data_IF_893648250036
#
_entry.id   IF_893648250036
#
_cell.length_a   1.000
_cell.length_b   1.000
_cell.length_c   1.000
_cell.angle_alpha   90.00
_cell.angle_beta   90.00
_cell.angle_gamma   90.00
#
_symmetry.space_group_name_H-M   'P 1'
#
loop_
_entity.id
_entity.type
_entity.pdbx_description
1 polymer ?
#
# COMPACT_ATOMS: atom_id res chain seq x y z
N UNK A 1 -14.89 30.03 -6.48
CA UNK A 1 -15.18 28.47 -6.24
C UNK A 1 -14.03 28.19 -5.76
N UNK A 2 -13.87 27.41 -4.57
CA UNK A 2 -12.82 27.21 -3.63
C UNK A 2 -12.35 25.92 -3.75
N UNK A 3 -11.62 25.60 -4.70
CA UNK A 3 -11.60 24.08 -5.33
C UNK A 3 -11.06 23.76 -3.96
N UNK A 4 -11.73 22.71 -3.29
CA UNK A 4 -11.31 21.52 -2.21
C UNK A 4 -10.44 20.96 -2.68
N UNK A 5 -9.30 21.57 -1.61
CA UNK A 5 -7.85 20.48 -1.81
C UNK A 5 -8.25 19.17 -1.24
N UNK A 6 -8.46 18.15 -2.42
CA UNK A 6 -8.61 16.43 -1.67
C UNK A 6 -7.29 16.49 -0.99
N UNK A 7 -7.77 16.26 0.07
CA UNK A 7 -6.77 15.30 1.00
C UNK A 7 -5.64 14.33 0.61
N UNK A 8 -4.50 14.09 0.13
CA UNK A 8 -4.28 12.96 -0.24
C UNK A 8 -3.49 12.31 1.05
N UNK A 9 -3.78 10.37 0.61
CA UNK A 9 -3.71 9.55 2.02
C UNK A 9 -2.08 9.49 2.32
N UNK A 10 -1.73 8.95 3.37
CA UNK A 10 -0.48 8.59 3.55
C UNK A 10 -0.21 7.33 3.46
N UNK A 11 0.40 6.67 2.67
CA UNK A 11 1.05 5.54 2.44
C UNK A 11 2.49 4.98 3.01
N UNK A 12 2.50 3.79 3.36
CA UNK A 12 3.50 3.29 3.78
C UNK A 12 5.09 2.66 2.70
N UNK A 13 6.12 2.73 3.05
CA UNK A 13 6.89 2.47 2.27
C UNK A 13 6.84 1.03 1.99
N UNK A 14 6.41 0.09 2.62
CA UNK A 14 6.07 -1.50 1.69
C UNK A 14 4.96 -1.51 0.77
N UNK A 15 3.95 -0.17 0.92
CA UNK A 15 2.95 -0.22 0.12
C UNK A 15 3.14 0.63 -1.21
N UNK A 16 4.25 1.23 -0.99
CA UNK A 16 5.25 1.49 -2.63
C UNK A 16 5.82 0.72 -3.12
N UNK A 17 6.75 -0.64 -2.01
CA UNK A 17 7.21 -2.05 -2.64
C UNK A 17 5.94 -2.78 -3.80
N UNK A 18 5.22 -2.91 -3.36
CA UNK A 18 4.11 -4.25 -3.61
C UNK A 18 3.73 -3.51 -5.29
N UNK A 19 3.57 -2.04 -5.49
CA UNK A 19 4.05 -1.59 -6.96
C UNK A 19 4.96 -1.00 -7.56
N UNK A 20 5.71 -2.77 -8.29
CA UNK A 20 7.11 -2.90 -8.57
C UNK A 20 7.54 -3.41 -10.29
N UNK A 21 5.95 -3.33 -10.53
CA UNK A 21 5.73 -3.76 -12.46
C UNK A 21 5.76 -2.98 -13.13
N UNK A 22 5.65 -2.85 -14.62
CA UNK A 22 5.71 -1.74 -15.37
C UNK A 22 4.27 -1.02 -15.74
N UNK A 23 3.23 -2.80 -15.35
CA UNK A 23 2.19 -2.33 -15.28
C UNK A 23 1.43 -1.89 -14.59
N UNK A 24 1.94 -1.77 -13.21
CA UNK A 24 1.69 -1.14 -11.72
C UNK A 24 2.89 -0.38 -10.98
N UNK A 25 3.12 0.54 -11.62
CA UNK A 25 4.83 1.28 -10.51
C UNK A 25 4.69 2.29 -10.30
N UNK A 26 4.87 2.21 -9.01
CA UNK A 26 5.37 3.58 -8.03
C UNK A 26 6.16 3.56 -7.73
N UNK A 27 6.70 4.99 -7.63
CA UNK A 27 8.19 5.43 -6.64
C UNK A 27 7.65 6.67 -6.06
N UNK A 28 8.68 6.82 -4.73
CA UNK A 28 8.76 8.08 -4.29
C UNK A 28 9.56 9.36 -4.48
N UNK A 29 9.37 9.84 -4.15
CA UNK A 29 10.45 11.42 -4.42
C UNK A 29 9.59 12.34 -3.78
N UNK A 30 10.68 12.45 -2.62
CA UNK A 30 11.03 13.81 -1.66
C UNK A 30 9.72 13.52 -0.92
N UNK A 31 9.57 12.50 -0.32
CA UNK A 31 7.79 12.15 0.25
C UNK A 31 6.94 12.58 -0.26
N UNK A 32 6.50 12.18 -0.97
CA UNK A 32 5.53 12.19 -2.54
C UNK A 32 5.41 10.71 -2.87
N UNK A 33 4.46 10.10 -3.25
CA UNK A 33 4.12 8.66 -3.75
C UNK A 33 3.73 9.03 -4.93
N UNK A 34 4.33 8.65 -6.52
CA UNK A 34 3.80 8.97 -7.56
C UNK A 34 3.55 7.36 -8.48
N UNK A 35 2.31 7.31 -9.48
CA UNK A 35 1.88 6.24 -10.36
C UNK A 35 2.71 7.12 -11.50
N UNK A 36 3.73 6.06 -11.62
CA UNK A 36 4.50 6.47 -13.14
C UNK A 36 4.12 5.29 -14.00
N UNK A 37 2.90 4.63 -13.73
CA UNK A 37 2.28 3.69 -14.55
C UNK A 37 2.07 4.18 -16.12
N UNK A 38 1.01 5.49 -16.00
CA UNK A 38 0.75 5.58 -17.19
C UNK A 38 1.76 6.70 -18.20
N UNK A 39 2.89 6.46 -17.02
CA UNK A 39 3.73 8.02 -17.63
C UNK A 39 4.88 6.68 -18.35
N UNK A 40 4.99 5.30 -18.03
CA UNK A 40 5.47 4.38 -18.86
C UNK A 40 5.23 3.99 -19.96
N UNK A 41 3.93 3.80 -20.32
CA UNK A 41 2.58 3.73 -21.04
C UNK A 41 3.02 4.99 -22.28
N UNK A 42 2.93 6.32 -21.91
CA UNK A 42 3.32 7.18 -22.96
C UNK A 42 4.68 7.06 -23.32
N UNK A 43 5.71 6.73 -22.90
CA UNK A 43 7.22 7.04 -22.99
C UNK A 43 7.65 5.40 -23.44
N UNK A 44 6.31 4.72 -23.66
CA UNK A 44 6.93 2.88 -24.32
C UNK A 44 7.87 2.75 -25.22
N UNK A 45 8.83 1.59 -25.06
CA UNK A 45 9.90 1.58 -26.25
C UNK A 45 11.26 2.20 -26.51
N UNK A 46 11.15 3.94 -25.59
CA UNK A 46 12.09 4.83 -25.59
C UNK A 46 13.13 4.25 -24.08
N UNK A 47 14.33 4.63 -24.33
CA UNK A 47 15.67 3.96 -23.33
C UNK A 47 15.29 4.79 -21.98
N UNK A 48 14.36 6.08 -22.10
CA UNK A 48 14.38 6.98 -21.23
C UNK A 48 13.37 6.22 -19.91
N UNK A 49 12.65 5.22 -20.07
CA UNK A 49 11.85 4.58 -19.53
C UNK A 49 12.24 4.00 -18.38
N UNK A 50 13.26 2.88 -19.30
CA UNK A 50 14.07 1.80 -18.38
C UNK A 50 14.56 2.55 -16.83
N UNK A 51 15.05 3.67 -16.82
CA UNK A 51 15.77 3.50 -15.34
C UNK A 51 14.38 3.99 -14.35
N UNK A 52 13.51 4.49 -14.69
CA UNK A 52 11.95 3.93 -13.85
C UNK A 52 11.52 2.92 -13.26
N UNK A 53 11.69 2.04 -14.25
CA UNK A 53 11.34 0.82 -14.56
C UNK A 53 12.09 -0.03 -13.52
N UNK A 54 13.73 -0.03 -13.64
CA UNK A 54 14.34 -0.50 -12.73
C UNK A 54 14.59 0.25 -11.38
N UNK A 55 13.87 1.10 -11.00
CA UNK A 55 13.83 1.88 -9.82
C UNK A 55 12.31 1.99 -9.16
N UNK A 56 11.35 0.88 -10.33
CA UNK A 56 9.84 0.53 -9.37
C UNK A 56 10.02 0.31 -8.07
N UNK A 57 8.75 0.90 -7.47
CA UNK A 57 9.01 0.24 -5.59
C UNK A 57 10.04 0.81 -4.88
N UNK A 58 10.55 2.36 -5.35
CA UNK A 58 11.60 2.33 -4.63
C UNK A 58 11.88 4.04 -4.58
N UNK A 59 12.67 4.65 -3.74
CA UNK A 59 12.72 5.77 -3.18
C UNK A 59 13.87 6.38 -4.36
N UNK A 60 13.12 7.57 -5.05
CA UNK A 60 13.92 8.57 -6.22
C UNK A 60 14.56 9.60 -5.27
N UNK A 61 14.07 9.35 -4.39
CA UNK A 61 15.01 11.16 -3.75
C UNK A 61 16.50 11.61 -3.54
N UNK A 62 17.13 10.73 -4.20
CA UNK A 62 18.72 10.95 -4.78
C UNK A 62 18.77 11.30 -6.23
N UNK A 63 17.73 11.28 -6.79
CA UNK A 63 17.67 12.17 -7.66
C UNK A 63 17.48 13.60 -7.88
N UNK A 64 16.74 14.31 -7.17
CA UNK A 64 16.32 15.20 -6.79
C UNK A 64 16.87 16.01 -5.75
N UNK A 65 17.47 17.56 -5.63
CA UNK A 65 17.52 18.10 -4.77
C UNK A 65 16.61 18.74 -3.22
N UNK A 66 16.93 18.41 -2.28
CA UNK A 66 15.76 18.31 -1.52
C UNK A 66 15.23 19.89 -1.13
N UNK A 67 15.90 21.04 -1.36
CA UNK A 67 15.43 22.43 -0.72
C UNK A 67 14.84 22.90 -2.30
N UNK A 68 14.99 22.47 -3.71
CA UNK A 68 14.54 23.02 -5.11
C UNK A 68 13.28 22.50 -5.11
N UNK A 69 13.62 20.76 -5.14
CA UNK A 69 12.48 19.90 -5.51
C UNK A 69 12.79 19.36 -7.13
N UNK A 70 14.15 20.31 -7.85
CA UNK A 70 14.27 20.02 -9.16
C UNK A 70 15.27 19.11 -8.70
N UNK A 71 15.80 18.16 -9.91
CA UNK A 71 17.15 17.36 -10.63
C UNK A 71 18.49 18.08 -10.07
N UNK A 72 18.95 16.69 -9.47
CA UNK A 72 20.10 17.77 -8.93
C UNK A 72 21.01 17.22 -10.14
N UNK A 73 22.22 18.68 -10.13
CA UNK A 73 22.94 18.24 -11.57
C UNK A 73 24.59 18.46 -10.84
N UNK A 74 24.77 17.91 -11.88
CA UNK A 74 26.58 17.43 -11.58
C UNK A 74 27.57 17.92 -12.98
N UNK A 75 28.83 18.28 -12.59
CA UNK A 75 29.91 18.69 -13.51
C UNK A 75 29.88 17.57 -14.24
N UNK A 76 30.03 17.45 -15.63
CA UNK A 76 30.28 16.31 -16.56
C UNK A 76 31.76 16.06 -16.76
N UNK A 77 32.46 15.31 -15.91
CA UNK A 77 33.66 15.14 -15.55
C UNK A 77 34.81 15.16 -17.26
N UNK A 78 34.21 14.94 -18.23
CA UNK A 78 34.62 14.93 -19.91
C UNK A 78 34.73 16.49 -20.31
N UNK A 79 33.18 16.74 -20.47
CA UNK A 79 33.04 17.81 -21.36
C UNK A 79 32.57 19.10 -20.37
N UNK A 80 33.28 18.97 -18.96
CA UNK A 80 33.24 20.13 -17.71
C UNK A 80 31.62 21.12 -17.63
N UNK A 81 30.57 20.46 -18.11
CA UNK A 81 29.20 20.72 -18.65
C UNK A 81 28.13 20.38 -17.53
N UNK A 82 27.53 21.25 -16.95
CA UNK A 82 26.81 21.06 -15.93
C UNK A 82 25.25 20.17 -16.32
N UNK A 83 25.17 19.23 -15.74
CA UNK A 83 24.51 17.68 -16.80
C UNK A 83 23.27 17.61 -15.52
N UNK A 84 22.31 17.13 -15.81
CA UNK A 84 21.76 16.47 -14.85
C UNK A 84 21.96 15.40 -14.23
N UNK A 85 21.72 14.83 -12.88
CA UNK A 85 22.40 13.85 -12.30
C UNK A 85 21.34 12.82 -12.45
N UNK A 86 22.23 11.57 -13.33
CA UNK A 86 20.96 10.81 -14.06
C UNK A 86 21.94 9.38 -13.54
N UNK A 87 22.29 8.91 -12.69
CA UNK A 87 23.62 7.67 -12.85
C UNK A 87 22.49 6.30 -13.48
N UNK A 88 21.73 5.90 -13.39
CA UNK A 88 21.09 5.01 -14.05
C UNK A 88 20.78 5.49 -15.42
N UNK A 89 20.52 6.18 -15.84
CA UNK A 89 20.83 6.81 -17.07
C UNK A 89 19.49 8.01 -17.08
N UNK A 90 19.19 8.44 -18.55
CA UNK A 90 18.07 9.42 -18.81
C UNK A 90 16.95 9.14 -18.04
N UNK A 91 16.03 10.00 -17.66
CA UNK A 91 14.60 9.33 -17.26
C UNK A 91 13.74 10.98 -18.25
N UNK A 92 12.39 10.19 -18.23
CA UNK A 92 11.14 10.79 -19.01
C UNK A 92 11.54 12.29 -18.14
N UNK A 93 11.09 13.70 -19.56
CA UNK A 93 11.15 14.94 -19.24
C UNK A 93 12.11 15.36 -18.93
N UNK A 94 13.65 14.86 -18.95
CA UNK A 94 15.13 15.04 -18.93
C UNK A 94 15.23 16.00 -20.52
N UNK A 95 15.43 17.37 -20.49
CA UNK A 95 15.89 17.44 -21.74
C UNK A 95 17.40 17.10 -21.57
N UNK A 96 18.03 16.87 -23.14
CA UNK A 96 19.49 16.28 -23.60
C UNK A 96 20.18 17.79 -23.91
N UNK A 97 21.37 17.44 -23.04
CA UNK A 97 21.90 19.14 -23.43
C UNK A 97 22.78 18.99 -24.63
N UNK A 98 22.76 18.31 -25.08
CA UNK A 98 24.16 17.93 -26.63
C UNK A 98 22.92 18.87 -27.46
N UNK A 99 23.62 19.49 -28.39
CA UNK A 99 22.75 19.91 -29.52
C UNK A 99 22.28 18.56 -30.71
N UNK A 100 20.97 18.08 -30.21
CA UNK A 100 20.22 16.93 -31.24
C UNK A 100 19.28 17.56 -31.98
N UNK A 101 19.40 16.80 -33.03
CA UNK A 101 18.09 16.92 -34.21
C UNK A 101 16.87 16.61 -33.29
N UNK A 102 17.06 15.81 -32.63
CA UNK A 102 15.90 15.29 -32.10
C UNK A 102 15.55 16.12 -30.36
N UNK A 103 16.42 17.24 -30.59
CA UNK A 103 15.65 18.22 -28.79
C UNK A 103 14.24 18.74 -29.30
N UNK A 104 13.36 18.78 -28.32
CA UNK A 104 12.65 19.35 -27.78
C UNK A 104 12.24 20.24 -27.10
N UNK A 105 11.12 21.36 -26.63
CA UNK A 105 11.03 21.49 -25.71
C UNK A 105 10.08 20.89 -24.74
N UNK A 106 9.79 20.70 -23.57
CA UNK A 106 8.94 20.12 -22.90
C UNK A 106 7.42 20.55 -22.78
N UNK A 107 6.59 19.48 -23.28
CA UNK A 107 4.92 19.91 -23.27
C UNK A 107 4.63 19.89 -21.78
N UNK A 108 4.91 21.43 -21.37
CA UNK A 108 4.46 21.53 -19.71
C UNK A 108 5.21 21.63 -18.42
N UNK A 109 5.19 21.08 -17.17
CA UNK A 109 5.99 21.18 -16.20
C UNK A 109 6.17 19.53 -16.65
N UNK A 110 7.49 19.03 -15.85
CA UNK A 110 7.95 17.82 -16.19
C UNK A 110 7.23 17.01 -14.95
N UNK A 111 7.26 15.78 -15.06
CA UNK A 111 6.34 14.67 -14.36
C UNK A 111 6.33 14.98 -12.91
N UNK A 112 7.37 15.02 -12.30
CA UNK A 112 7.81 14.77 -10.59
C UNK A 112 6.88 16.32 -10.24
N UNK A 113 6.43 16.86 -11.01
CA UNK A 113 5.79 18.63 -10.51
C UNK A 113 4.18 18.35 -10.69
N UNK A 114 3.77 17.36 -11.70
CA UNK A 114 2.49 16.87 -11.81
C UNK A 114 1.83 16.47 -11.17
N UNK A 115 0.83 17.17 -10.42
CA UNK A 115 -0.11 16.59 -9.27
C UNK A 115 -0.66 15.17 -9.59
N UNK A 116 -1.31 15.10 -11.43
CA UNK A 116 -1.97 14.35 -11.89
C UNK A 116 -1.28 12.75 -11.21
N UNK A 117 -0.10 12.29 -11.16
CA UNK A 117 0.56 11.23 -11.12
C UNK A 117 1.01 11.34 -9.45
N UNK A 118 0.36 11.95 -8.95
CA UNK A 118 0.88 11.80 -6.99
C UNK A 118 -0.49 11.34 -6.52
N UNK A 119 0.11 10.03 -6.11
CA UNK A 119 -1.42 9.54 -5.08
C UNK A 119 -1.73 9.46 -3.78
N UNK A 120 -0.11 9.93 -3.14
CA UNK A 120 -0.11 9.64 -1.67
C UNK A 120 0.71 10.80 -1.04
N UNK A 121 1.16 10.55 -0.23
CA UNK A 121 1.83 10.94 0.65
C UNK A 121 2.55 9.88 1.57
N UNK A 122 4.25 10.35 1.53
CA UNK A 122 5.21 9.02 2.15
C UNK A 122 4.78 9.56 3.65
N UNK A 123 4.48 8.59 4.33
CA UNK A 123 4.59 8.20 5.82
C UNK A 123 5.93 9.16 6.25
N UNK A 124 6.12 9.75 7.44
CA UNK A 124 7.26 9.72 7.93
C UNK A 124 8.18 8.54 8.64
N UNK A 125 7.49 8.13 9.42
CA UNK A 125 6.92 7.02 10.82
C UNK A 125 5.86 5.75 10.63
N UNK A 126 6.52 4.81 10.36
CA UNK A 126 4.96 4.08 10.29
C UNK A 126 5.28 2.85 11.67
N UNK A 127 4.36 2.85 12.37
CA UNK A 127 4.00 2.16 13.77
C UNK A 127 3.20 0.90 13.41
N UNK A 128 3.38 -0.20 14.23
CA UNK A 128 2.54 -1.03 14.53
C UNK A 128 1.57 -0.93 15.41
N UNK A 129 0.30 -1.52 15.34
CA UNK A 129 -0.86 -1.17 15.71
C UNK A 129 -2.04 -2.73 16.03
N UNK A 130 -1.57 -3.00 17.23
CA UNK A 130 -2.12 -4.90 17.74
C UNK A 130 -3.91 -4.05 17.68
N UNK A 131 -4.63 -4.65 17.34
CA UNK A 131 -5.79 -4.62 16.81
C UNK A 131 -6.53 -5.96 17.50
N UNK A 132 -7.66 -6.28 18.43
CA UNK A 132 -7.81 -7.43 19.09
C UNK A 132 -9.68 -7.56 19.10
N UNK A 133 -10.13 -7.84 17.95
CA UNK A 133 -11.66 -8.39 18.05
C UNK A 133 -12.50 -9.45 19.38
N UNK A 134 -13.02 -8.20 20.19
CA UNK A 134 -13.40 -8.83 21.37
C UNK A 134 -14.56 -10.24 21.32
N UNK A 135 -15.24 -10.16 20.02
CA UNK A 135 -16.54 -11.17 19.94
C UNK A 135 -16.04 -12.37 19.32
N UNK A 136 -14.65 -11.91 18.42
CA UNK A 136 -14.33 -13.57 18.12
C UNK A 136 -12.99 -13.90 18.58
N UNK A 137 -11.98 -13.61 19.32
CA UNK A 137 -10.87 -13.13 20.19
C UNK A 137 -9.84 -13.38 18.62
N UNK A 138 -10.13 -12.63 18.07
CA UNK A 138 -9.20 -12.45 16.91
C UNK A 138 -8.40 -11.45 16.90
N UNK A 139 -6.84 -11.54 16.82
CA UNK A 139 -5.80 -10.27 17.13
C UNK A 139 -5.18 -10.40 15.88
N UNK A 140 -5.02 -9.07 15.53
CA UNK A 140 -4.00 -8.72 14.36
C UNK A 140 -3.61 -7.68 14.66
N UNK A 141 -2.09 -7.99 14.43
CA UNK A 141 -1.14 -6.94 14.61
C UNK A 141 -0.72 -5.99 12.80
N UNK A 142 -1.08 -4.65 12.40
CA UNK A 142 -1.13 -3.76 11.61
C UNK A 142 0.00 -3.15 11.33
N UNK A 143 0.35 -2.90 11.05
CA UNK A 143 1.31 -1.45 10.36
C UNK A 143 0.77 -0.27 9.89
N UNK A 144 0.84 0.64 10.48
CA UNK A 144 0.04 2.08 9.80
C UNK A 144 0.97 3.09 10.12
N UNK A 145 0.22 3.86 9.07
CA UNK A 145 1.36 5.33 9.34
C UNK A 145 0.88 6.36 10.38
N UNK A 146 1.82 7.05 10.69
CA UNK A 146 1.93 7.61 12.41
C UNK A 146 0.54 9.01 11.72
N UNK A 147 0.86 9.63 11.02
CA UNK A 147 -0.06 10.28 10.48
C UNK A 147 -1.45 10.21 10.01
N UNK A 148 -1.84 8.98 9.74
CA UNK A 148 -3.29 8.70 9.75
C UNK A 148 -4.64 8.40 10.76
N UNK A 149 -5.38 9.21 10.15
CA UNK A 149 -6.83 9.13 11.02
C UNK A 149 -7.06 7.66 11.43
N UNK A 150 -7.82 7.64 12.24
CA UNK A 150 -8.64 6.22 12.23
C UNK A 150 -9.33 5.54 11.47
N UNK A 151 -10.47 6.57 10.97
CA UNK A 151 -11.00 6.06 9.57
C UNK A 151 -10.35 5.21 8.62
N UNK A 152 -8.82 6.17 8.52
CA UNK A 152 -7.94 4.99 7.67
C UNK A 152 -7.58 3.80 7.87
N UNK A 153 -7.23 4.04 9.12
CA UNK A 153 -6.89 2.78 10.21
C UNK A 153 -7.59 1.58 10.02
N UNK A 154 -9.04 2.11 10.16
CA UNK A 154 -10.24 1.09 9.98
C UNK A 154 -10.50 0.53 8.49
N UNK A 155 -10.59 1.27 7.89
CA UNK A 155 -10.05 1.06 5.78
C UNK A 155 -9.39 -0.06 5.92
N UNK A 156 -8.03 0.39 6.22
CA UNK A 156 -6.99 -0.85 5.89
C UNK A 156 -6.95 -2.28 7.12
N UNK A 157 -8.07 -2.48 8.32
CA UNK A 157 -7.91 -3.42 9.00
C UNK A 157 -9.62 -4.03 8.11
N UNK A 158 -10.69 -3.09 6.96
CA UNK A 158 -11.53 -3.87 6.35
C UNK A 158 -11.32 -5.45 6.00
N UNK A 159 -9.70 -5.78 5.25
CA UNK A 159 -9.18 -6.72 5.07
C UNK A 159 -9.77 -8.10 5.55
N UNK A 160 -9.31 -7.67 7.37
CA UNK A 160 -9.73 -8.74 8.20
C UNK A 160 -11.08 -9.29 8.74
N UNK A 161 -12.22 -8.63 8.25
CA UNK A 161 -13.14 -7.84 8.64
C UNK A 161 -14.07 -7.10 7.51
N UNK A 162 -14.86 -7.81 7.05
CA UNK A 162 -15.86 -7.11 5.96
C UNK A 162 -16.36 -5.66 6.71
N UNK A 163 -17.14 -5.80 7.75
CA UNK A 163 -17.64 -4.27 8.51
C UNK A 163 -17.22 -4.28 9.47
N UNK A 164 -16.03 -3.23 9.33
CA UNK A 164 -15.15 -2.97 10.43
C UNK A 164 -15.74 -1.49 11.33
N UNK A 165 -17.27 -1.21 10.33
CA UNK A 165 -18.29 -0.05 10.95
C UNK A 165 -19.22 -0.06 12.00
N UNK A 166 -19.42 -1.42 11.88
CA UNK A 166 -20.36 -2.20 13.24
C UNK A 166 -19.55 -2.27 14.61
N UNK A 167 -18.41 -2.22 14.56
CA UNK A 167 -17.56 -2.31 15.49
C UNK A 167 -17.56 -1.03 16.62
N UNK A 168 -17.50 -0.89 17.63
CA UNK A 168 -16.78 0.56 18.31
C UNK A 168 -15.18 0.46 18.99
N UNK A 169 -14.44 1.13 18.03
CA UNK A 169 -12.69 0.99 18.96
C UNK A 169 -12.64 1.64 20.29
N UNK A 170 -11.87 0.84 20.76
CA UNK A 170 -11.52 1.26 22.23
C UNK A 170 -10.44 1.03 22.47
N UNK A 171 -9.65 1.97 23.08
CA UNK A 171 -8.32 1.95 23.68
C UNK A 171 -7.93 2.13 25.30
N UNK A 172 -7.56 1.50 26.26
CA UNK A 172 -7.86 1.28 27.61
C UNK A 172 -9.78 1.51 28.00
N UNK A 173 -9.62 2.92 28.70
CA UNK A 173 -11.02 2.87 29.00
C UNK A 173 -11.94 3.97 27.82
N UNK A 174 -11.24 4.96 26.88
CA UNK A 174 -11.81 5.49 25.72
C UNK A 174 -12.14 5.32 24.55
N UNK A 175 -13.30 5.40 24.17
CA UNK A 175 -13.60 5.35 23.12
C UNK A 175 -12.80 6.44 22.13
N UNK A 176 -12.47 5.50 21.05
CA UNK A 176 -11.55 6.51 19.58
C UNK A 176 -12.86 6.88 18.77
N UNK A 177 -11.70 8.22 18.66
CA UNK A 177 -12.45 9.22 17.45
C UNK A 177 -11.73 9.00 16.10
N UNK A 178 -13.21 8.88 15.30
CA UNK A 178 -12.43 8.04 14.07
C UNK A 178 -11.46 9.11 12.89
N UNK A 179 -11.40 10.35 13.21
CA UNK A 179 -11.50 11.70 12.56
C UNK A 179 -10.10 12.21 13.12
N UNK A 180 -9.82 11.23 13.96
CA UNK A 180 -8.70 11.85 14.71
C UNK A 180 -7.37 11.29 14.26
N UNK A 181 -6.14 11.29 14.47
CA UNK A 181 -5.29 10.90 14.60
C UNK A 181 -5.03 9.86 15.93
N UNK A 182 -4.11 8.64 15.73
CA UNK A 182 -3.48 8.08 17.17
C UNK A 182 -3.24 8.94 18.22
N UNK A 183 -1.85 9.83 17.95
CA UNK A 183 -1.66 10.74 18.73
C UNK A 183 -2.65 11.21 19.57
N UNK A 184 -3.56 12.44 18.90
CA UNK A 184 -4.73 13.09 18.97
C UNK A 184 -5.77 12.18 20.03
N UNK A 185 -5.64 10.94 19.97
CA UNK A 185 -6.81 10.17 20.87
C UNK A 185 -5.75 9.25 21.80
N UNK A 186 -4.71 9.93 22.24
CA UNK A 186 -4.01 9.53 23.27
C UNK A 186 -3.28 8.36 23.13
N UNK A 187 -2.74 8.10 21.92
CA UNK A 187 -2.07 6.78 21.59
C UNK A 187 -0.73 7.05 21.09
N UNK A 188 0.27 7.67 21.90
CA UNK A 188 1.58 8.44 21.96
C UNK A 188 2.54 6.84 21.08
N UNK A 189 3.34 7.41 20.74
CA UNK A 189 4.55 6.73 20.18
C UNK A 189 5.88 6.60 20.90
N UNK A 190 5.79 5.92 21.89
CA UNK A 190 6.96 5.80 22.93
C UNK A 190 7.95 5.30 22.25
N UNK A 191 8.59 4.55 21.00
CA UNK A 191 9.29 4.03 20.63
C UNK A 191 10.94 5.05 20.73
N UNK A 192 10.93 5.57 20.57
CA UNK A 192 12.05 7.17 20.55
C UNK A 192 12.46 6.85 22.20
N UNK A 193 11.69 6.94 23.04
CA UNK A 193 12.30 6.83 24.63
C UNK A 193 12.18 5.25 24.71
N UNK A 194 12.10 4.06 24.33
CA UNK A 194 12.03 2.79 24.43
C UNK A 194 14.17 2.44 24.04
N UNK A 195 14.42 3.55 22.67
CA UNK A 195 15.90 3.56 22.22
C UNK A 195 16.36 4.07 23.24
N UNK A 196 16.12 5.43 23.20
CA UNK A 196 16.71 6.08 24.63
C UNK A 196 17.42 5.30 25.94
N UNK A 197 16.40 4.59 26.40
CA UNK A 197 16.65 3.84 27.39
C UNK A 197 16.88 2.16 27.25
N UNK A 198 18.00 2.08 25.82
CA UNK A 198 18.12 0.86 25.44
C UNK A 198 17.44 -0.90 25.35
N UNK A 199 15.88 -0.05 25.33
CA UNK A 199 14.89 -1.03 25.39
C UNK A 199 14.66 -1.59 23.99
N UNK A 200 14.18 -2.51 23.78
CA UNK A 200 13.99 -2.78 21.94
C UNK A 200 12.74 -2.40 21.64
N UNK A 201 12.57 -1.61 20.54
CA UNK A 201 11.78 -0.92 19.98
C UNK A 201 10.16 -1.54 20.06
N UNK A 202 10.02 -2.78 19.96
CA UNK A 202 9.01 -3.66 19.70
C UNK A 202 8.40 -4.11 21.38
N UNK A 203 9.09 -3.73 22.37
CA UNK A 203 9.12 -4.10 23.73
C UNK A 203 7.43 -3.95 23.78
N UNK A 204 6.09 -2.44 23.67
CA UNK A 204 5.46 -2.75 23.56
C UNK A 204 4.25 -2.20 22.36
N UNK A 205 3.28 -2.57 21.97
CA UNK A 205 2.58 -2.42 21.13
C UNK A 205 1.63 -1.59 21.55
N UNK A 206 0.95 -0.83 21.16
CA UNK A 206 -0.34 -0.16 21.67
C UNK A 206 -1.63 -1.61 21.46
N UNK A 207 -2.58 -1.63 21.86
CA UNK A 207 -3.48 -2.52 21.72
C UNK A 207 -4.93 -1.81 21.89
N UNK A 208 -6.00 -1.50 20.61
CA UNK A 208 -7.08 -1.56 20.29
C UNK A 208 -7.84 -2.49 20.31
N UNK A 209 -9.23 -2.18 21.43
CA UNK A 209 -10.02 -3.61 21.26
C UNK A 209 -11.30 -3.02 20.48
N UNK A 210 -11.74 -4.05 19.48
CA UNK A 210 -13.28 -3.75 18.68
C UNK A 210 -14.12 -4.12 19.74
N UNK A 211 -15.22 -3.51 20.25
CA UNK A 211 -16.29 -4.40 20.72
C UNK A 211 -17.20 -4.31 19.13
N UNK A 212 -18.29 -5.01 19.09
CA UNK A 212 -19.23 -5.38 18.18
C UNK A 212 -20.58 -4.45 18.94
N UNK A 213 -20.90 -3.43 18.19
CA UNK A 213 -22.33 -3.27 18.18
C UNK A 213 -23.10 -3.88 17.54
N UNK A 214 -24.28 -4.34 18.12
CA UNK A 214 -25.29 -4.89 17.29
C UNK A 214 -26.33 -3.75 16.49
N UNK A 215 -25.76 -4.02 14.72
CA UNK A 215 -26.40 -2.48 14.43
C UNK A 215 -27.63 -3.49 13.40
N UNK A 216 -27.97 -4.37 13.41
CA UNK A 216 -28.98 -5.47 12.52
C UNK A 216 -29.31 -5.21 11.19
N UNK A 217 -27.94 -5.00 10.65
CA UNK A 217 -27.76 -4.55 9.34
C UNK A 217 -28.16 -5.96 8.60
N UNK A 218 -27.85 -6.86 9.29
CA UNK A 218 -28.42 -8.48 8.11
C UNK A 218 -29.39 -8.36 8.05
N UNK A 219 -30.63 -7.46 8.34
CA UNK A 219 -32.19 -8.09 7.68
C UNK A 219 -32.85 -7.32 6.37
N UNK A 220 -31.37 -6.81 5.90
CA UNK A 220 -31.60 -6.29 4.28
C UNK A 220 -31.00 -7.36 3.39
N UNK A 221 -30.28 -8.27 3.91
CA UNK A 221 -29.81 -9.45 2.81
C UNK A 221 -30.96 -10.14 2.63
N UNK A 222 -31.74 -10.72 3.73
CA UNK A 222 -32.56 -11.88 3.64
C UNK A 222 -33.78 -11.52 2.94
N UNK A 223 -34.08 -10.10 2.13
CA UNK A 223 -34.93 -9.76 1.42
C UNK A 223 -34.76 -10.06 0.00
N UNK A 224 -33.28 -9.96 0.02
CA UNK A 224 -33.23 -9.86 -1.91
C UNK A 224 -32.97 -11.21 -1.92
N UNK A 225 -32.04 -12.08 -1.74
CA UNK A 225 -31.94 -13.57 -1.05
C UNK A 225 -33.87 -14.12 -1.41
N UNK A 226 -34.83 -14.12 -0.59
CA UNK A 226 -35.85 -14.23 -0.88
C UNK A 226 -36.31 -13.56 -2.06
N UNK A 227 -36.40 -12.55 -2.33
CA UNK A 227 -36.77 -11.74 -3.82
C UNK A 227 -36.54 -12.48 -4.74
N UNK A 228 -35.16 -13.41 -5.04
CA UNK A 228 -34.51 -13.88 -6.20
C UNK A 228 -35.07 -15.05 -6.51
N UNK A 229 -35.44 -15.90 -5.06
CA UNK A 229 -35.76 -17.28 -5.03
C UNK A 229 -37.65 -17.29 -5.32
N UNK A 230 -38.08 -16.41 -4.69
CA UNK A 230 -39.54 -16.02 -5.72
C UNK A 230 -39.38 -15.63 -6.98
N UNK A 231 -38.72 -15.05 -7.31
CA UNK A 231 -38.82 -14.03 -8.43
C UNK A 231 -38.46 -15.39 -9.70
N UNK A 232 -37.39 -16.70 -9.75
CA UNK A 232 -37.20 -17.65 -10.21
C UNK A 232 -38.33 -18.39 -10.26
N UNK A 233 -39.47 -18.65 -8.94
CA UNK A 233 -40.16 -19.81 -9.24
C UNK A 233 -41.56 -18.74 -9.89
N UNK A 234 -41.35 -17.19 -10.40
CA UNK A 234 -42.64 -16.57 -11.07
C UNK A 234 -42.12 -17.17 -12.48
N UNK A 235 -41.19 -16.73 -12.98
CA UNK A 235 -40.63 -16.90 -14.35
C UNK A 235 -40.70 -18.17 -14.82
N UNK A 236 -40.37 -19.47 -14.12
CA UNK A 236 -40.73 -20.79 -14.29
C UNK A 236 -42.31 -21.09 -14.64
N UNK A 237 -42.70 -19.95 -14.21
CA UNK A 237 -44.50 -20.74 -14.22
C UNK A 237 -45.32 -19.72 -15.56
N UNK A 238 -44.29 -19.16 -16.41
CA UNK A 238 -44.56 -18.64 -17.89
C UNK A 238 -44.57 -19.86 -18.93
N UNK A 239 -44.02 -21.21 -18.84
CA UNK A 239 -43.72 -21.74 -19.67
C UNK A 239 -44.30 -23.29 -19.42
N UNK A 240 -45.62 -23.38 -19.36
CA UNK A 240 -45.69 -24.86 -19.76
C UNK A 240 -47.21 -25.13 -19.10
N UNK A 241 -48.32 -25.58 -19.83
CA UNK A 241 -49.32 -26.12 -19.40
C UNK A 241 -49.11 -27.60 -19.06
N UNK A 242 -49.65 -28.04 -18.58
CA UNK A 242 -49.77 -29.86 -18.44
C UNK A 242 -49.47 -30.56 -17.09
N UNK A 243 -50.33 -31.33 -16.17
CA UNK A 243 -50.57 -32.29 -15.71
C UNK A 243 -50.06 -32.57 -14.22
N UNK A 244 -50.46 -32.54 -13.11
CA UNK A 244 -50.25 -33.50 -12.37
C UNK A 244 -49.52 -33.91 -11.13
N UNK A 245 -49.68 -33.04 -10.18
CA UNK A 245 -49.14 -33.65 -8.50
C UNK A 245 -48.90 -35.14 -8.50
N UNK A 246 -48.05 -35.71 -7.82
CA UNK A 246 -48.16 -36.08 -6.22
C UNK A 246 -46.74 -35.25 -5.63
N UNK A 247 -47.03 -34.70 -4.36
CA UNK A 247 -46.00 -34.56 -3.19
C UNK A 247 -45.17 -35.31 -2.79
N UNK A 248 -43.88 -34.74 -2.41
CA UNK A 248 -42.88 -35.58 -1.72
C UNK A 248 -42.04 -34.73 -0.94
N UNK A 249 -42.63 -34.48 0.67
CA UNK A 249 -41.50 -33.95 0.98
C UNK A 249 -40.55 -34.66 1.77
N UNK A 250 -39.69 -34.15 1.39
CA UNK A 250 -38.43 -34.82 2.21
C UNK A 250 -37.24 -33.25 2.00
N UNK A 251 -37.17 -33.06 2.95
CA UNK A 251 -35.89 -32.03 3.68
C UNK A 251 -34.39 -32.97 3.54
N UNK A 252 -33.38 -32.38 3.05
CA UNK A 252 -32.02 -32.54 3.55
C UNK A 252 -31.72 -31.99 4.88
N UNK A 253 -31.55 -32.54 6.07
CA UNK A 253 -30.41 -33.71 6.14
C UNK A 253 -28.90 -33.13 6.22
N UNK A 254 -28.71 -32.61 7.34
CA UNK A 254 -27.14 -31.85 7.70
C UNK A 254 -26.17 -33.11 6.71
N UNK A 255 -25.67 -33.26 5.64
CA UNK A 255 -24.48 -33.60 5.70
C UNK A 255 -22.89 -33.15 6.07
N UNK A 256 -22.45 -33.19 7.02
CA UNK A 256 -20.90 -33.26 7.19
C UNK A 256 -20.08 -33.94 6.07
N UNK A 257 -19.41 -32.97 5.28
CA UNK A 257 -17.96 -33.51 4.64
C UNK A 257 -16.74 -33.12 5.10
N UNK A 258 -16.04 -34.17 5.13
CA UNK A 258 -14.48 -34.33 5.40
C UNK A 258 -13.64 -33.81 4.61
N UNK A 259 -12.62 -33.60 4.26
CA UNK A 259 -11.69 -32.80 3.11
C UNK A 259 -11.11 -33.66 2.10
N UNK A 260 -11.22 -33.22 1.37
CA UNK A 260 -10.33 -34.39 0.22
C UNK A 260 -9.24 -33.98 -0.06
N UNK A 261 -8.58 -35.30 0.36
CA UNK A 261 -6.75 -35.41 -0.30
C UNK A 261 -6.67 -35.40 -2.01
N UNK A 262 -6.17 -34.57 -2.32
CA UNK A 262 -5.52 -35.23 -3.82
C UNK A 262 -4.36 -35.02 -3.75
N UNK A 263 -3.87 -36.44 -3.86
CA UNK A 263 -2.25 -36.48 -4.07
C UNK A 263 -2.00 -36.23 -5.83
N UNK A 264 -1.19 -35.31 -6.31
CA UNK A 264 -0.25 -35.38 -7.48
C UNK A 264 0.35 -34.90 -7.30
N UNK A 265 1.61 -35.49 -7.65
CA UNK A 265 2.99 -35.23 -7.43
C UNK A 265 3.61 -33.97 -8.46
N UNK A 266 4.42 -32.87 -8.54
CA UNK A 266 5.33 -32.42 -9.36
C UNK A 266 6.56 -31.49 -8.41
N UNK A 267 7.37 -32.17 -8.21
CA UNK A 267 8.78 -31.67 -6.84
C UNK A 267 9.34 -30.96 -8.31
N UNK A 268 9.35 -29.26 -8.24
CA UNK A 268 10.50 -28.63 -8.20
C UNK A 268 10.69 -27.80 -7.44
N UNK A 269 12.04 -28.15 -6.53
CA UNK A 269 13.01 -27.11 -5.63
C UNK A 269 13.40 -26.41 -5.97
N UNK A 270 12.73 -24.75 -5.74
CA UNK A 270 13.25 -24.02 -5.74
C UNK A 270 13.79 -23.38 -4.54
N UNK A 271 15.18 -23.64 -4.23
CA UNK A 271 16.20 -23.17 -2.86
C UNK A 271 15.92 -21.45 -2.81
N UNK A 272 15.55 -21.24 -1.10
CA UNK A 272 15.34 -19.91 -0.70
C UNK A 272 16.70 -19.21 -0.81
N UNK A 273 16.86 -18.65 -1.63
CA UNK A 273 18.02 -17.58 -1.94
C UNK A 273 18.43 -16.97 -0.49
N UNK A 274 19.16 -17.28 0.12
CA UNK A 274 20.11 -17.16 1.73
C UNK A 274 20.41 -15.55 1.10
N UNK A 275 19.80 -14.91 1.81
CA UNK A 275 20.43 -13.22 1.87
C UNK A 275 21.74 -13.41 2.95
N UNK A 276 23.10 -13.92 2.24
CA UNK A 276 24.27 -13.64 2.83
C UNK A 276 24.47 -12.61 3.28
N UNK A 277 24.18 -11.85 4.57
CA UNK A 277 24.92 -10.50 5.27
C UNK A 277 26.03 -10.87 5.03
N UNK A 278 26.80 -10.03 3.94
CA UNK A 278 28.06 -9.72 4.18
C UNK A 278 28.46 -8.85 5.47
N UNK A 279 28.54 -8.93 6.23
CA UNK A 279 28.83 -8.05 7.81
C UNK A 279 30.06 -8.54 7.77
N UNK A 280 31.19 -8.44 7.59
CA UNK A 280 33.06 -7.84 7.79
C UNK A 280 34.01 -7.84 7.06
N UNK A 281 33.62 -6.38 7.36
CA UNK A 281 35.50 -5.83 6.60
C UNK A 281 35.62 -3.86 6.01
N UNK A 282 35.91 -3.73 7.40
CA UNK A 282 35.80 -2.27 7.40
C UNK A 282 36.95 -1.96 7.92
N UNK A 283 38.24 -2.03 7.01
CA UNK A 283 39.67 -2.07 7.39
C UNK A 283 39.57 -0.33 7.91
N UNK A 284 39.69 0.05 8.92
CA UNK A 284 40.53 1.02 9.49
C UNK A 284 42.12 1.07 8.49
N UNK A 285 41.81 2.33 8.19
CA UNK A 285 43.19 2.66 7.78
C UNK A 285 43.26 4.16 8.38
N UNK A 286 43.61 3.77 9.37
CA UNK A 286 44.67 4.79 10.34
C UNK A 286 45.81 5.39 9.39
N UNK A 287 45.92 6.52 8.56
CA UNK A 287 46.86 7.46 8.21
C UNK A 287 47.23 8.34 9.42
N UNK A 288 48.59 7.54 10.54
CA UNK A 288 49.19 8.70 11.24
C UNK A 288 49.92 9.59 10.33
N UNK A 289 50.21 10.66 10.68
CA UNK A 289 51.07 11.35 10.19
C UNK A 289 52.49 10.99 10.57
N UNK A 290 53.57 11.39 9.92
CA UNK A 290 55.14 11.76 10.37
C UNK A 290 56.07 11.27 9.77
N UNK A 291 56.96 12.53 9.28
CA UNK A 291 58.17 12.65 8.53
C UNK A 291 58.09 13.42 7.02
#
# INVERSE_FOLDING_TARGET
MTSEKKKLPYIAPFEVVIHNKPSDCWVSVLGKVFDVTPLIKRYEGQASVKPLIAMAGKDLSHWFDAKTGSIRYCVHPVTGVLTPYCPNGPFPDILTQVPDTEWRELNGPPWWERTQYQVGILTKRVRPLRIINMLTFHEVQINVCAEDTFKRIQERYSIFNKDPDSYAWKYFDKYIDLDKTMDENGIVDDRDKFAEFGMPQNYYVPVVFLYYNDDLKCTEMEEEEEFTYYKDLADDKVSGLGHGIPYRISGPMFETISPCICEDDDEEYFEPCVIETNLEKIEEREESPDL
#
